data_IF_711933206315
#
_entry.id   IF_711933206315
#
_cell.length_a   1.000
_cell.length_b   1.000
_cell.length_c   1.000
_cell.angle_alpha   90.00
_cell.angle_beta   90.00
_cell.angle_gamma   90.00
#
_symmetry.space_group_name_H-M   'P 1'
#
loop_
_entity.id
_entity.type
_entity.pdbx_description
1 polymer ?
#
# COMPACT_ATOMS: atom_id res chain seq x y z
N UNK A 1 -8.66 10.05 3.08
CA UNK A 1 -8.99 9.44 1.99
C UNK A 1 -7.99 8.26 1.60
N UNK A 2 -6.29 8.11 1.55
CA UNK A 2 -5.52 7.70 1.74
C UNK A 2 -5.83 6.52 2.56
N UNK A 3 -6.24 5.98 3.42
CA UNK A 3 -6.31 5.32 4.18
C UNK A 3 -7.38 4.12 4.11
N UNK A 4 -8.80 5.61 3.23
CA UNK A 4 -10.00 4.79 3.30
C UNK A 4 -9.62 3.64 2.06
N UNK A 5 -8.90 4.32 0.60
CA UNK A 5 -8.46 2.94 -0.07
C UNK A 5 -7.13 2.14 0.31
N UNK A 6 -7.13 1.62 1.35
CA UNK A 6 -5.76 0.84 2.16
C UNK A 6 -4.27 1.33 2.13
N UNK A 7 -4.60 2.80 1.38
CA UNK A 7 -3.17 3.23 1.88
C UNK A 7 -2.53 3.44 2.75
N UNK A 8 -1.17 3.80 2.53
CA UNK A 8 -0.25 4.17 3.85
C UNK A 8 -0.10 5.56 3.49
N UNK A 9 -0.09 6.32 4.59
CA UNK A 9 0.17 7.94 4.71
C UNK A 9 1.23 8.29 5.11
N UNK A 10 2.25 9.14 4.52
CA UNK A 10 3.50 9.54 4.64
C UNK A 10 3.53 11.01 4.79
N UNK A 11 4.20 11.41 5.83
CA UNK A 11 4.20 13.04 5.39
C UNK A 11 6.06 13.63 4.88
N UNK A 12 6.06 13.26 3.39
CA UNK A 12 7.02 13.91 2.89
C UNK A 12 7.83 15.23 3.31
N UNK A 13 9.05 15.47 3.08
CA UNK A 13 9.76 16.57 3.47
C UNK A 13 9.50 17.53 5.01
N UNK A 14 8.89 16.59 5.72
CA UNK A 14 8.45 17.54 7.40
C UNK A 14 9.23 18.81 7.36
N UNK A 15 10.59 18.93 7.25
CA UNK A 15 11.96 19.97 7.71
C UNK A 15 10.97 21.87 6.50
N UNK A 16 9.57 21.37 5.60
CA UNK A 16 9.32 22.88 5.36
C UNK A 16 8.15 23.38 6.32
N UNK A 17 8.03 22.71 7.16
CA UNK A 17 6.63 22.86 8.49
C UNK A 17 7.58 23.94 9.33
N UNK A 18 6.71 25.17 9.61
CA UNK A 18 6.70 26.40 10.24
C UNK A 18 6.52 25.51 11.95
N UNK A 19 5.57 24.75 12.18
CA UNK A 19 5.48 23.88 13.30
C UNK A 19 4.98 22.96 13.09
N UNK A 20 6.22 22.22 12.78
CA UNK A 20 6.44 20.27 12.56
C UNK A 20 5.28 19.52 13.62
N UNK A 21 5.70 19.82 15.14
CA UNK A 21 5.12 19.36 16.27
C UNK A 21 4.03 18.35 16.07
N UNK A 22 3.14 20.45 15.97
CA UNK A 22 1.53 20.31 15.91
C UNK A 22 1.16 19.77 15.25
N UNK A 23 1.47 19.95 13.65
CA UNK A 23 1.17 19.46 12.79
C UNK A 23 1.31 17.78 13.10
N UNK A 24 2.44 17.14 13.01
CA UNK A 24 2.16 15.73 12.97
C UNK A 24 1.74 15.03 14.13
N UNK A 25 1.26 15.70 14.99
CA UNK A 25 0.26 15.42 16.34
C UNK A 25 -0.96 15.45 15.32
N UNK A 26 -1.33 16.38 14.79
CA UNK A 26 -2.81 16.73 14.40
C UNK A 26 -2.92 15.31 13.42
N UNK A 27 -1.45 15.07 12.15
CA UNK A 27 -1.40 14.23 11.40
C UNK A 27 -2.20 12.51 11.63
N UNK A 28 -0.94 12.28 12.91
CA UNK A 28 -0.80 10.92 13.49
C UNK A 28 -2.18 10.68 14.33
N UNK A 29 -3.15 11.91 14.86
CA UNK A 29 -4.43 11.26 15.44
C UNK A 29 -5.82 11.32 13.87
N UNK A 30 -5.59 11.71 12.72
CA UNK A 30 -6.16 11.72 11.69
C UNK A 30 -5.79 10.41 10.86
N UNK A 31 -4.84 9.69 11.35
CA UNK A 31 -4.02 8.69 10.56
C UNK A 31 -2.79 7.96 10.23
N UNK A 32 -2.08 9.31 10.01
CA UNK A 32 -0.50 9.41 9.69
C UNK A 32 -0.19 8.06 10.36
N UNK A 33 0.51 7.30 9.16
CA UNK A 33 1.38 6.13 9.31
C UNK A 33 2.75 6.36 9.38
N UNK A 34 3.73 7.03 8.79
CA UNK A 34 5.23 7.22 8.39
C UNK A 34 5.28 8.88 8.09
N UNK A 35 6.44 9.10 8.35
CA UNK A 35 7.35 10.58 7.95
C UNK A 35 8.62 10.35 7.55
N UNK A 36 8.92 11.28 6.28
CA UNK A 36 10.21 11.29 5.94
C UNK A 36 11.64 11.80 7.04
N UNK A 37 12.06 11.08 7.13
CA UNK A 37 13.29 11.32 7.96
C UNK A 37 14.86 11.40 7.38
N UNK A 38 14.84 10.63 6.40
CA UNK A 38 16.04 10.19 5.93
C UNK A 38 16.23 10.86 4.51
N UNK A 39 17.58 11.93 3.99
CA UNK A 39 17.87 12.88 2.88
C UNK A 39 19.25 12.00 2.67
N UNK A 40 19.25 12.14 1.24
CA UNK A 40 20.86 11.95 0.91
C UNK A 40 22.25 12.27 1.77
N UNK A 41 21.89 13.50 2.33
CA UNK A 41 22.88 13.90 3.34
C UNK A 41 22.82 13.24 4.80
N UNK A 42 22.24 11.99 4.61
CA UNK A 42 21.82 11.18 5.69
C UNK A 42 21.12 11.30 7.38
N UNK A 43 20.47 12.07 7.22
CA UNK A 43 19.77 12.63 8.57
C UNK A 43 19.44 14.43 8.73
N UNK A 44 17.99 14.50 9.18
CA UNK A 44 17.38 15.72 9.32
C UNK A 44 17.64 15.52 10.97
N UNK A 45 18.65 16.24 11.64
CA UNK A 45 18.18 16.42 13.17
C UNK A 45 16.86 17.23 13.76
N UNK A 46 16.12 16.41 14.90
CA UNK A 46 14.94 16.71 15.56
C UNK A 46 13.91 15.96 14.76
N UNK A 47 13.75 15.47 13.52
CA UNK A 47 12.26 14.26 12.66
C UNK A 47 12.76 13.17 13.05
N UNK A 48 14.28 12.26 13.28
CA UNK A 48 13.96 11.00 14.03
C UNK A 48 12.98 10.69 15.25
N UNK A 49 13.71 12.32 15.83
CA UNK A 49 13.11 11.43 17.21
C UNK A 49 11.18 12.55 17.94
N UNK A 50 10.93 13.27 16.49
CA UNK A 50 9.39 13.68 16.62
C UNK A 50 8.95 12.33 16.04
N UNK A 51 9.51 10.98 15.05
CA UNK A 51 8.91 10.61 14.23
C UNK A 51 8.58 9.34 15.71
N UNK A 52 10.02 8.91 16.80
CA UNK A 52 9.38 8.13 17.74
C UNK A 52 8.60 8.81 18.79
N UNK A 53 8.68 10.06 18.60
CA UNK A 53 8.00 10.28 20.05
C UNK A 53 6.24 9.89 19.18
N UNK A 54 6.00 10.03 17.95
CA UNK A 54 4.37 9.67 17.43
C UNK A 54 4.09 8.14 16.87
N UNK A 55 5.39 7.39 17.32
CA UNK A 55 5.11 6.20 16.94
C UNK A 55 4.86 5.75 15.23
N UNK A 56 5.49 6.94 14.51
CA UNK A 56 5.65 6.59 13.24
C UNK A 56 6.64 5.97 12.10
N UNK A 57 6.41 5.20 11.36
CA UNK A 57 7.54 4.79 10.59
C UNK A 57 8.37 6.05 10.06
N UNK A 58 9.55 5.90 9.96
CA UNK A 58 10.78 6.40 9.57
C UNK A 58 11.15 6.07 8.04
N UNK A 59 10.71 7.26 6.90
CA UNK A 59 11.07 7.11 5.60
C UNK A 59 11.94 7.61 4.93
N UNK A 60 12.26 8.21 3.54
CA UNK A 60 12.63 8.46 2.87
C UNK A 60 12.73 8.33 1.25
N UNK A 61 12.92 9.73 0.70
CA UNK A 61 12.94 9.89 -0.86
C UNK A 61 13.88 11.04 -1.43
N UNK A 62 14.14 10.64 -2.43
CA UNK A 62 15.12 12.07 -3.22
C UNK A 62 14.67 12.84 -3.30
N UNK A 63 13.09 12.79 -3.44
CA UNK A 63 12.26 13.97 -3.81
C UNK A 63 12.78 14.88 -5.49
N UNK A 64 13.16 14.06 -6.24
CA UNK A 64 14.21 14.73 -7.60
C UNK A 64 13.39 15.13 -8.60
N UNK A 65 13.63 15.97 -9.51
CA UNK A 65 12.59 16.56 -10.45
C UNK A 65 13.61 16.51 -11.87
N UNK A 66 14.76 16.78 -11.72
CA UNK A 66 15.51 16.37 -12.76
C UNK A 66 16.13 17.75 -13.13
N UNK A 67 16.12 18.79 -12.10
CA UNK A 67 16.73 20.15 -12.77
C UNK A 67 18.04 20.76 -12.93
N UNK A 68 18.78 19.11 -12.99
CA UNK A 68 20.48 19.15 -13.32
C UNK A 68 20.92 20.11 -12.14
N UNK A 69 20.38 20.88 -10.75
CA UNK A 69 21.30 21.46 -9.88
C UNK A 69 22.17 20.33 -8.65
N UNK A 70 23.06 20.97 -8.56
CA UNK A 70 24.03 20.19 -7.83
C UNK A 70 23.74 20.01 -5.83
N UNK A 71 22.08 20.53 -5.92
CA UNK A 71 21.84 20.82 -4.62
C UNK A 71 20.48 19.46 -4.69
N UNK A 72 20.25 19.01 -5.82
CA UNK A 72 19.46 18.21 -6.27
C UNK A 72 19.43 16.62 -5.75
N UNK A 73 18.59 15.63 -5.20
CA UNK A 73 19.13 14.52 -5.06
C UNK A 73 18.99 13.95 -5.88
N UNK A 74 20.31 12.88 -6.56
CA UNK A 74 19.72 11.76 -7.82
C UNK A 74 18.46 10.74 -7.12
N UNK A 75 18.21 10.22 -8.43
CA UNK A 75 17.07 9.21 -7.95
C UNK A 75 17.80 7.66 -6.92
N UNK A 76 17.55 7.31 -5.80
CA UNK A 76 17.51 6.03 -5.06
C UNK A 76 19.31 6.74 -4.84
N UNK A 77 19.32 7.92 -4.09
CA UNK A 77 20.61 8.32 -3.72
C UNK A 77 19.97 8.25 -2.20
N UNK A 78 18.99 8.21 -1.50
CA UNK A 78 18.33 8.13 -0.40
C UNK A 78 18.24 6.87 0.64
N UNK A 79 19.47 6.52 0.84
CA UNK A 79 19.52 5.02 1.50
C UNK A 79 18.92 4.63 2.50
N UNK A 80 17.87 3.85 2.15
CA UNK A 80 17.02 3.09 3.18
C UNK A 80 17.35 2.09 3.63
N UNK A 81 18.15 1.41 5.74
CA UNK A 81 18.12 0.06 6.00
C UNK A 81 17.20 -0.88 5.19
N UNK A 82 17.51 -2.13 5.17
CA UNK A 82 16.52 -3.12 4.88
C UNK A 82 15.57 -3.29 6.16
N UNK A 83 15.70 -2.76 7.13
CA UNK A 83 14.76 -2.91 8.14
C UNK A 83 13.95 -1.85 8.45
N UNK A 84 14.16 -0.93 7.67
CA UNK A 84 13.11 -0.12 7.51
C UNK A 84 12.16 -0.46 6.62
N UNK A 85 12.68 -1.18 5.17
CA UNK A 85 12.10 -2.20 4.49
C UNK A 85 10.68 -3.05 5.38
N UNK A 86 11.40 -3.74 5.83
CA UNK A 86 10.54 -4.87 6.67
C UNK A 86 9.50 -4.03 7.30
N UNK A 87 10.11 -2.96 7.99
CA UNK A 87 8.87 -2.39 8.93
C UNK A 87 7.93 -2.25 8.54
N UNK A 88 8.05 -1.17 7.44
CA UNK A 88 7.12 -1.06 6.29
C UNK A 88 6.37 -1.58 5.91
N UNK A 89 6.64 -3.00 5.54
CA UNK A 89 6.08 -4.08 4.86
C UNK A 89 4.85 -4.77 5.69
N UNK A 90 5.88 -4.45 7.01
CA UNK A 90 4.91 -5.43 8.44
C UNK A 90 3.56 -4.54 8.83
N UNK A 91 4.22 -3.22 8.83
CA UNK A 91 2.43 -2.22 8.68
C UNK A 91 1.99 -2.02 7.44
N UNK A 92 2.38 -2.56 6.32
CA UNK A 92 1.67 -2.46 5.14
C UNK A 92 0.94 -3.33 4.76
N UNK A 93 1.16 -4.52 5.42
CA UNK A 93 0.55 -6.34 5.14
C UNK A 93 -1.20 -6.27 5.76
N UNK A 94 -1.42 -5.75 6.79
CA UNK A 94 -2.72 -5.62 7.36
C UNK A 94 -3.50 -4.84 6.47
N UNK A 95 -3.12 -3.50 6.38
CA UNK A 95 -3.69 -2.51 6.05
C UNK A 95 -4.11 -3.20 4.38
N UNK A 96 -2.98 -3.49 3.66
CA UNK A 96 -3.16 -4.25 2.10
C UNK A 96 -4.53 -5.68 2.34
N UNK A 97 -3.86 -6.41 2.86
CA UNK A 97 -5.28 -7.20 3.02
C UNK A 97 -6.83 -6.95 3.48
N UNK A 98 -6.69 -6.43 4.33
CA UNK A 98 -8.14 -6.05 4.78
C UNK A 98 -8.57 -5.08 3.33
N UNK A 99 -8.05 -4.16 2.69
CA UNK A 99 -8.47 -3.23 2.15
C UNK A 99 -8.63 -3.71 0.89
N UNK A 100 -7.93 -5.10 0.39
CA UNK A 100 -8.13 -5.70 -0.54
C UNK A 100 -9.46 -7.01 -0.44
N UNK A 101 -9.42 -7.49 0.74
CA UNK A 101 -11.09 -8.31 1.33
C UNK A 101 -12.03 -7.00 0.99
N UNK A 102 -12.32 -6.44 1.57
CA UNK A 102 -13.01 -4.84 1.12
C UNK A 102 -13.50 -5.30 -0.43
N UNK A 103 -12.71 -4.98 -0.92
CA UNK A 103 -12.80 -4.80 -2.60
C UNK A 103 -13.13 -6.12 -3.33
N UNK A 104 -12.55 -7.69 -2.74
CA UNK A 104 -12.84 -8.24 -3.26
C UNK A 104 -14.75 -8.67 -2.65
N UNK A 105 -14.92 -8.47 -1.14
CA UNK A 105 -16.55 -8.37 -1.12
C UNK A 105 -17.20 -8.02 -2.06
N UNK A 106 -16.94 -6.21 -1.93
CA UNK A 106 -17.65 -5.25 -2.78
C UNK A 106 -18.18 -5.89 -4.49
N UNK A 107 -17.00 -6.89 -5.07
CA UNK A 107 -17.14 -7.46 -6.04
C UNK A 107 -17.94 -8.48 -5.87
N UNK A 108 -17.80 -9.30 -5.01
CA UNK A 108 -18.90 -10.80 -4.81
C UNK A 108 -20.32 -10.24 -4.36
N UNK A 109 -20.44 -9.11 -3.69
CA UNK A 109 -21.79 -8.76 -3.28
C UNK A 109 -22.54 -8.85 -4.70
N UNK A 110 -21.73 -7.52 -5.94
CA UNK A 110 -22.23 -7.26 -6.91
C UNK A 110 -21.93 -8.00 -8.16
N UNK A 111 -21.40 -8.94 -8.68
CA UNK A 111 -20.30 -9.38 -9.58
C UNK A 111 -21.01 -8.86 -11.01
N UNK A 112 -20.36 -8.11 -11.57
CA UNK A 112 -20.69 -7.48 -12.92
C UNK A 112 -19.40 -7.20 -13.57
N UNK A 113 -19.12 -7.09 -14.98
CA UNK A 113 -17.91 -6.59 -15.63
C UNK A 113 -17.71 -5.36 -15.58
N UNK A 114 -18.54 -4.84 -15.36
CA UNK A 114 -18.50 -2.64 -14.70
C UNK A 114 -17.78 -2.84 -13.19
N UNK A 115 -18.43 -3.54 -12.56
CA UNK A 115 -16.99 -3.74 -11.25
C UNK A 115 -15.63 -4.15 -11.01
N UNK A 116 -15.73 -5.29 -11.83
CA UNK A 116 -14.30 -5.97 -12.32
C UNK A 116 -13.57 -4.68 -13.40
N UNK A 117 -13.90 -4.24 -13.81
CA UNK A 117 -13.24 -3.06 -14.68
C UNK A 117 -13.28 -2.21 -13.41
N UNK A 118 -13.53 -1.40 -12.41
CA UNK A 118 -13.30 -0.66 -11.84
C UNK A 118 -12.25 -1.14 -10.71
N UNK A 119 -12.10 -2.50 -10.32
CA UNK A 119 -11.34 -3.34 -9.22
C UNK A 119 -9.99 -3.38 -10.42
N UNK A 120 -9.94 -3.84 -11.66
CA UNK A 120 -8.55 -3.76 -12.11
C UNK A 120 -8.42 -2.64 -13.08
N UNK A 121 -9.05 -1.67 -12.91
CA UNK A 121 -8.09 -0.32 -13.29
C UNK A 121 -6.48 0.43 -13.40
N UNK A 122 -6.10 0.25 -12.26
CA UNK A 122 -4.78 0.26 -12.15
C UNK A 122 -3.53 -0.90 -11.92
N UNK A 123 -4.30 -2.19 -12.06
CA UNK A 123 -3.69 -3.25 -12.70
C UNK A 123 -3.74 -3.82 -13.92
N UNK A 124 -2.26 -3.49 -14.77
CA UNK A 124 -2.16 -4.20 -15.71
C UNK A 124 -1.78 -5.76 -15.43
N UNK A 125 -2.27 -6.34 -15.58
CA UNK A 125 -2.45 -8.33 -15.40
C UNK A 125 -0.96 -8.40 -16.43
N UNK A 126 -0.06 -8.19 -16.50
CA UNK A 126 0.99 -8.42 -17.45
C UNK A 126 1.48 -9.79 -17.19
N UNK A 127 0.80 -10.86 -17.54
CA UNK A 127 1.15 -12.17 -18.09
C UNK A 127 2.09 -12.41 -17.49
N UNK A 128 3.18 -13.19 -16.29
CA UNK A 128 4.16 -13.54 -16.84
C UNK A 128 4.20 -15.07 -17.17
N UNK A 129 4.60 -15.01 -18.24
CA UNK A 129 4.77 -16.38 -19.24
C UNK A 129 4.16 -18.08 -18.59
N UNK A 130 3.07 -17.67 -19.49
CA UNK A 130 2.35 -19.86 -19.43
C UNK A 130 0.81 -19.69 -18.90
N UNK A 131 -0.28 -18.63 -18.64
CA UNK A 131 -1.18 -18.79 -18.54
C UNK A 131 -2.34 -18.27 -19.47
N UNK A 132 -3.07 -18.93 -19.69
CA UNK A 132 -4.20 -18.69 -21.21
C UNK A 132 -4.59 -17.17 -20.68
N UNK A 133 -5.08 -16.58 -21.61
CA UNK A 133 -6.07 -15.39 -21.32
C UNK A 133 -6.55 -14.95 -20.70
N UNK A 134 -6.56 -13.96 -19.55
CA UNK A 134 -7.42 -13.51 -18.00
C UNK A 134 -8.59 -13.36 -19.28
N UNK A 135 -9.29 -13.96 -19.98
CA UNK A 135 -10.57 -13.68 -20.64
C UNK A 135 -11.90 -13.61 -19.72
N UNK A 136 -11.71 -13.70 -18.85
CA UNK A 136 -12.71 -13.81 -17.94
C UNK A 136 -12.78 -13.39 -16.33
N UNK A 137 -13.48 -12.61 -15.86
CA UNK A 137 -13.47 -11.90 -14.02
C UNK A 137 -13.15 -13.00 -13.33
N UNK A 138 -13.38 -14.74 -13.66
CA UNK A 138 -13.40 -15.78 -12.71
C UNK A 138 -11.56 -16.16 -13.00
N UNK A 139 -10.97 -15.60 -13.86
CA UNK A 139 -9.26 -15.54 -13.49
C UNK A 139 -9.08 -15.01 -13.12
N UNK A 140 -8.89 -13.87 -12.90
CA UNK A 140 -8.43 -12.84 -12.00
C UNK A 140 -8.83 -13.39 -10.68
N UNK A 141 -10.02 -13.50 -10.47
CA UNK A 141 -10.42 -14.08 -8.76
C UNK A 141 -10.38 -15.22 -8.28
N UNK A 142 -9.63 -16.64 -9.29
CA UNK A 142 -8.85 -17.27 -8.52
C UNK A 142 -7.13 -16.98 -8.88
N UNK A 143 -6.75 -16.32 -9.64
CA UNK A 143 -5.28 -15.63 -8.80
C UNK A 143 -5.15 -14.70 -7.86
N UNK A 144 -6.04 -14.52 -7.77
CA UNK A 144 -6.29 -13.17 -6.69
C UNK A 144 -6.54 -14.53 -4.91
N UNK A 145 -7.66 -15.26 -5.13
CA UNK A 145 -7.41 -16.49 -3.72
C UNK A 145 -6.05 -17.44 -3.84
N UNK A 146 -5.62 -17.61 -4.86
CA UNK A 146 -4.42 -18.20 -5.20
C UNK A 146 -2.97 -18.00 -4.15
N UNK A 147 -2.72 -16.67 -4.55
CA UNK A 147 -2.03 -15.41 -3.80
C UNK A 147 -1.99 -15.62 -2.57
N UNK A 148 -3.16 -15.17 -2.17
CA UNK A 148 -3.23 -15.07 -0.61
C UNK A 148 -3.74 -15.89 0.25
N UNK A 149 -3.87 -17.57 -0.62
CA UNK A 149 -3.80 -19.04 0.37
C UNK A 149 -2.40 -19.61 0.46
N UNK A 150 -1.65 -18.79 0.19
CA UNK A 150 0.17 -19.23 0.38
C UNK A 150 0.24 -19.04 1.88
N UNK A 151 -0.14 -18.31 2.86
CA UNK A 151 0.05 -18.10 3.83
C UNK A 151 -0.58 -18.42 5.49
N UNK A 152 -0.38 -19.29 6.01
CA UNK A 152 -0.88 -20.41 6.57
C UNK A 152 -2.21 -19.54 8.12
N UNK A 153 -1.97 -18.03 8.10
CA UNK A 153 -2.92 -17.52 8.74
C UNK A 153 -4.07 -16.56 8.97
N UNK A 154 -4.73 -17.24 8.31
CA UNK A 154 -6.10 -16.71 7.84
C UNK A 154 -7.54 -17.84 7.91
N UNK A 155 -7.68 -18.42 8.74
CA UNK A 155 -9.46 -19.42 9.13
C UNK A 155 -9.91 -17.89 9.40
N UNK A 156 -10.17 -17.26 8.29
CA UNK A 156 -11.20 -15.86 8.21
C UNK A 156 -12.35 -16.18 7.92
N UNK A 157 -13.55 -16.12 8.54
CA UNK A 157 -14.72 -16.83 8.30
C UNK A 157 -15.38 -16.18 6.88
N UNK A 158 -15.36 -14.72 7.11
CA UNK A 158 -15.36 -13.65 6.53
C UNK A 158 -15.19 -13.50 4.53
N UNK A 159 -13.05 -14.32 4.57
CA UNK A 159 -13.14 -14.27 3.65
C UNK A 159 -13.35 -15.97 2.86
N UNK A 160 -13.39 -17.35 3.75
CA UNK A 160 -14.43 -18.34 3.04
C UNK A 160 -15.87 -17.90 2.58
N UNK A 161 -16.29 -16.46 3.10
CA UNK A 161 -17.61 -16.18 2.63
C UNK A 161 -17.49 -15.94 1.42
N UNK A 162 -16.60 -14.83 0.77
CA UNK A 162 -16.01 -13.95 0.00
C UNK A 162 -15.94 -15.47 -1.29
N UNK A 163 -15.09 -15.92 -0.77
CA UNK A 163 -14.50 -17.38 -1.63
C UNK A 163 -15.98 -18.08 -1.79
N UNK A 164 -16.82 -18.21 -1.31
CA UNK A 164 -17.80 -19.34 -1.34
C UNK A 164 -18.68 -18.73 -2.90
N UNK A 165 -18.71 -16.94 -2.24
CA UNK A 165 -19.44 -16.02 -3.67
C UNK A 165 -18.88 -16.18 -4.47
N UNK A 166 -17.62 -15.78 -4.92
CA UNK A 166 -17.11 -15.77 -5.92
C UNK A 166 -16.95 -16.80 -6.90
N UNK A 167 -16.36 -18.50 -6.26
CA UNK A 167 -17.17 -19.37 -6.78
C UNK A 167 -18.25 -19.73 -7.14
N UNK A 168 -19.37 -19.56 -6.42
CA UNK A 168 -20.61 -19.33 -7.21
C UNK A 168 -20.59 -17.97 -8.65
N UNK A 169 -19.95 -17.19 -8.43
CA UNK A 169 -20.25 -16.38 -9.82
C UNK A 169 -19.30 -16.92 -11.06
N UNK A 170 -18.22 -17.46 -10.80
CA UNK A 170 -17.26 -18.41 -11.52
C UNK A 170 -17.88 -19.18 -12.20
N UNK A 171 -19.01 -19.90 -11.43
CA UNK A 171 -19.75 -21.29 -12.02
C UNK A 171 -21.08 -20.45 -13.07
N UNK A 172 -21.31 -19.37 -12.79
CA UNK A 172 -22.43 -18.73 -13.88
C UNK A 172 -21.49 -18.34 -15.00
N UNK A 173 -20.44 -17.60 -14.99
CA UNK A 173 -19.89 -17.49 -16.47
C UNK A 173 -19.22 -18.37 -17.22
#
# INVERSE_FOLDING_TARGET
>A
MISRTGGISALAHPWSLKNPDAVIRSLKGAGLHAMEVYRSDGKVDGFSQLAEKYGLLKLGGSDFHGKGTKDETDVGEVKLAITTLCSFLEMARPIWCSAMKDILLKFAEEPSAANLGKTLKFGQLSNPDGFAPIDSGTDVVNLCLSSWLSYDDMEDVELEEVRSKLVCYAAKT
#
